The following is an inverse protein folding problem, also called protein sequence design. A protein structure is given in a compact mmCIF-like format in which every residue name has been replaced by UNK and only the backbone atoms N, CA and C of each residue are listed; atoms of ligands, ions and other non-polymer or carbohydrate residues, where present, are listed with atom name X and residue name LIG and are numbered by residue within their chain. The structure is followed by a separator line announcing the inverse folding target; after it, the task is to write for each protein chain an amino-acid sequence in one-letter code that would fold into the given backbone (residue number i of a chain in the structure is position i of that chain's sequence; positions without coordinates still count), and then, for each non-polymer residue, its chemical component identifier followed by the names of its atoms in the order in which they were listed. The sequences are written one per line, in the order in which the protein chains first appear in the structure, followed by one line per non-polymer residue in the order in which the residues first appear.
data_IF_542741958494
#
_entry.id   IF_542741958494
#
_cell.length_a   1.000
_cell.length_b   1.000
_cell.length_c   1.000
_cell.angle_alpha   90.00
_cell.angle_beta   90.00
_cell.angle_gamma   90.00
#
_symmetry.space_group_name_H-M   'P 1'
#
loop_
_entity.id
_entity.type
_entity.pdbx_description
1 polymer ?
#
# COMPACT_ATOMS: atom_id res chain seq x y z
N UNK A 1 11.80 1.62 19.47
CA UNK A 1 10.77 2.65 18.70
C UNK A 1 10.77 3.25 17.70
N UNK A 2 12.15 3.97 16.76
CA UNK A 2 12.22 3.75 15.66
C UNK A 2 12.45 2.20 15.39
N UNK A 3 13.08 1.11 15.70
CA UNK A 3 13.16 -0.11 14.67
C UNK A 3 11.33 -0.43 14.99
N UNK A 4 10.50 -0.27 15.23
CA UNK A 4 8.96 -0.82 15.73
C UNK A 4 8.19 0.12 14.48
N UNK A 5 8.86 1.23 13.95
CA UNK A 5 8.27 2.40 12.75
C UNK A 5 8.38 2.27 11.83
N UNK A 6 9.92 1.30 11.67
CA UNK A 6 10.29 1.02 10.26
C UNK A 6 9.56 -0.62 10.00
N UNK A 7 9.12 -1.28 11.20
CA UNK A 7 8.19 -2.09 11.12
C UNK A 7 6.68 -2.38 10.84
N UNK A 8 6.37 -1.31 11.41
CA UNK A 8 5.16 -0.87 11.29
C UNK A 8 4.90 -0.33 9.49
N UNK A 9 5.81 0.14 9.12
CA UNK A 9 5.55 0.66 7.70
C UNK A 9 6.01 -0.17 6.52
N UNK A 10 6.47 -1.50 6.64
CA UNK A 10 6.75 -2.71 6.19
C UNK A 10 5.67 -3.15 6.41
N UNK A 11 4.70 -3.47 7.19
CA UNK A 11 3.61 -4.09 7.77
C UNK A 11 2.76 -3.31 6.77
N UNK A 12 2.95 -2.48 6.57
CA UNK A 12 1.44 -0.99 6.13
C UNK A 12 2.05 -1.74 4.37
N UNK A 13 2.82 -1.47 4.14
CA UNK A 13 3.20 -1.95 3.03
C UNK A 13 2.53 -2.74 2.29
N UNK A 14 3.34 -4.38 2.96
CA UNK A 14 2.21 -5.29 2.76
C UNK A 14 0.88 -5.47 3.03
N UNK A 15 0.27 -5.07 3.45
CA UNK A 15 -1.29 -4.91 4.08
C UNK A 15 -1.66 -4.25 2.42
N UNK A 16 -0.94 -3.18 2.45
CA UNK A 16 -1.39 -2.23 1.32
C UNK A 16 -1.66 -3.17 -0.21
N UNK A 17 -0.43 -3.78 -0.54
CA UNK A 17 -0.27 -4.57 -1.79
C UNK A 17 -0.94 -6.11 -1.72
N UNK A 18 -1.42 -6.20 -0.80
CA UNK A 18 -2.44 -7.51 -0.84
C UNK A 18 -4.00 -6.77 -0.84
N UNK A 19 -4.17 -5.78 -0.52
CA UNK A 19 -5.29 -5.29 -0.82
C UNK A 19 -5.19 -4.51 -2.27
N UNK A 20 -4.23 -4.51 -3.14
CA UNK A 20 -4.09 -3.86 -4.40
C UNK A 20 -4.12 -5.49 -5.30
N UNK A 21 -3.66 -6.46 -4.99
CA UNK A 21 -4.02 -7.45 -5.61
C UNK A 21 -5.11 -8.09 -6.05
N UNK A 22 -5.82 -8.25 -4.79
CA UNK A 22 -7.14 -8.14 -4.27
C UNK A 22 -8.36 -6.98 -5.56
N UNK A 23 -8.06 -6.23 -5.42
CA UNK A 23 -9.11 -5.36 -5.97
C UNK A 23 -8.60 -5.34 -7.69
N UNK A 24 -7.34 -5.80 -8.13
CA UNK A 24 -6.93 -5.76 -9.16
C UNK A 24 -7.54 -7.22 -10.14
N UNK A 25 -7.45 -8.14 -8.87
CA UNK A 25 -8.46 -9.92 -9.30
C UNK A 25 -10.09 -9.34 -9.52
N UNK A 26 -10.78 -8.38 -8.91
CA UNK A 26 -11.86 -8.14 -8.79
C UNK A 26 -12.25 -7.09 -10.17
N UNK A 27 -11.31 -6.40 -10.49
CA UNK A 27 -11.51 -5.72 -11.76
C UNK A 27 -11.27 -6.24 -12.60
N UNK A 28 -10.38 -7.11 -12.69
CA UNK A 28 -9.85 -8.03 -14.02
C UNK A 28 -11.69 -8.92 -14.20
N UNK A 29 -11.99 -9.61 -13.10
CA UNK A 29 -13.08 -10.76 -13.06
C UNK A 29 -14.64 -9.47 -13.55
N UNK A 30 -14.69 -8.54 -13.57
CA UNK A 30 -15.69 -7.30 -13.88
C UNK A 30 -16.00 -7.64 -15.39
N UNK A 31 -15.08 -8.19 -16.38
CA UNK A 31 -15.84 -8.57 -17.87
C UNK A 31 -16.41 -9.92 -17.38
N UNK A 32 -17.67 -9.69 -17.74
CA UNK A 32 -18.40 -10.88 -18.63
C UNK A 32 -18.22 -11.33 -19.86
N UNK A 33 -18.19 -12.22 -19.87
CA UNK A 33 -18.07 -12.58 -20.89
C UNK A 33 -19.57 -12.75 -22.48
N UNK A 34 -20.72 -12.47 -21.45
CA UNK A 34 -21.99 -12.42 -22.34
C UNK A 34 -22.77 -11.37 -22.26
N UNK A 35 -21.91 -10.15 -22.14
CA UNK A 35 -22.23 -9.03 -22.79
C UNK A 35 -24.01 -8.42 -22.16
N UNK A 36 -24.12 -9.04 -20.76
CA UNK A 36 -25.19 -8.67 -20.15
C UNK A 36 -25.34 -7.81 -19.53
N UNK A 37 -24.03 -6.84 -18.04
CA UNK A 37 -23.98 -6.52 -17.43
C UNK A 37 -22.06 -6.15 -16.83
N UNK A 38 -21.99 -4.98 -17.07
CA UNK A 38 -20.74 -4.86 -16.91
C UNK A 38 -20.88 -5.17 -14.93
N UNK A 39 -20.24 -5.81 -14.40
CA UNK A 39 -20.48 -5.98 -13.10
C UNK A 39 -19.57 -4.16 -12.39
N UNK A 40 -20.66 -3.51 -11.42
CA UNK A 40 -19.76 -2.02 -10.96
C UNK A 40 -18.37 -1.88 -10.60
N UNK A 41 -17.15 -1.38 -10.81
CA UNK A 41 -16.09 -1.28 -10.70
C UNK A 41 -15.93 -0.23 -10.11
N UNK A 42 -16.77 0.54 -9.88
CA UNK A 42 -16.31 1.82 -9.29
C UNK A 42 -15.51 1.50 -7.49
N UNK A 43 -16.61 1.15 -6.76
CA UNK A 43 -16.08 0.38 -5.64
C UNK A 43 -14.70 -0.27 -5.44
N UNK A 44 -13.98 -1.29 -6.37
CA UNK A 44 -12.53 -1.62 -6.16
C UNK A 44 -12.14 -0.56 -6.94
N UNK A 45 -11.90 0.25 -7.99
CA UNK A 45 -11.33 1.20 -8.06
C UNK A 45 -10.99 2.29 -7.41
N UNK A 46 -12.18 2.82 -6.34
CA UNK A 46 -11.62 3.24 -5.58
C UNK A 46 -10.62 3.02 -3.97
N UNK A 47 -10.93 1.79 -3.55
CA UNK A 47 -10.27 0.88 -2.98
C UNK A 47 -8.93 0.41 -3.21
N UNK A 48 -9.00 0.51 -4.54
CA UNK A 48 -7.45 0.50 -5.07
C UNK A 48 -6.55 1.33 -5.17
N UNK A 49 -7.29 2.57 -5.20
CA UNK A 49 -6.51 4.24 -4.87
C UNK A 49 -5.93 4.51 -3.62
N UNK A 50 -6.93 3.56 -2.85
CA UNK A 50 -6.79 3.66 -1.74
C UNK A 50 -5.99 2.90 -1.04
N UNK A 51 -5.76 2.02 -1.60
CA UNK A 51 -4.44 0.64 -1.29
C UNK A 51 -3.17 1.14 -1.71
N UNK A 52 -3.22 2.04 -2.83
CA UNK A 52 -1.54 2.58 -3.55
C UNK A 52 -1.07 3.71 -2.26
N UNK A 53 -2.21 4.67 -1.84
CA UNK A 53 -1.86 5.63 -1.05
C UNK A 53 -1.19 4.84 0.80
N UNK A 54 -2.28 3.99 0.85
CA UNK A 54 -1.37 3.02 2.03
C UNK A 54 0.03 2.82 1.72
N UNK A 55 0.22 2.30 0.68
CA UNK A 55 1.92 1.65 0.78
C UNK A 55 2.48 2.91 0.36
N UNK A 56 2.07 4.13 -0.06
CA UNK A 56 2.99 5.29 -0.24
C UNK A 56 3.33 6.14 1.09
N UNK A 57 2.25 6.22 1.48
CA UNK A 57 2.54 6.59 2.78
C UNK A 57 2.98 5.56 4.43
N UNK A 58 2.79 4.25 3.85
CA UNK A 58 3.75 3.43 4.73
C UNK A 58 5.23 2.99 4.27
N UNK A 59 5.72 3.55 3.20
CA UNK A 59 7.01 3.87 2.36
C UNK A 59 7.61 4.92 3.10
N UNK A 60 6.63 5.92 3.47
CA UNK A 60 7.54 7.61 3.79
C UNK A 60 7.58 6.92 5.12
N UNK A 61 6.92 6.34 5.75
CA UNK A 61 7.10 5.98 7.49
C UNK A 61 8.26 5.69 7.72
N UNK A 62 8.61 4.42 6.66
CA UNK A 62 10.33 3.83 6.37
C UNK A 62 11.15 4.70 6.37
N UNK A 63 11.03 5.06 4.94
CA UNK A 63 11.75 6.44 5.09
C UNK A 63 12.94 7.42 6.04
N UNK A 64 11.08 7.96 6.81
CA UNK A 64 11.49 8.62 7.96
C UNK A 64 12.32 7.73 8.99
N UNK A 65 11.75 7.08 8.95
CA UNK A 65 12.43 6.07 10.10
C UNK A 65 13.92 5.93 9.81
N UNK A 66 14.72 5.74 8.57
CA UNK A 66 16.09 5.33 8.40
C UNK A 66 16.54 6.57 7.93
N UNK A 67 15.99 7.82 7.50
CA UNK A 67 16.63 8.88 7.73
C UNK A 67 17.27 9.45 9.43
N UNK A 68 15.99 9.47 10.03
CA UNK A 68 16.44 9.25 11.43
C UNK A 68 17.29 8.67 12.19
N UNK A 69 17.55 7.17 11.86
CA UNK A 69 18.97 6.50 11.95
C UNK A 69 20.06 6.95 11.68
N UNK A 70 19.80 7.13 10.11
CA UNK A 70 21.27 7.52 9.75
C UNK A 70 21.40 9.35 10.48
N UNK A 71 20.68 9.95 10.59
CA UNK A 71 21.48 11.50 11.50
C UNK A 71 21.36 11.03 12.76
N UNK A 72 21.06 9.77 13.47
CA UNK A 72 21.15 9.56 14.75
C UNK A 72 23.08 9.25 14.42
N UNK A 73 23.03 8.25 13.52
CA UNK A 73 24.60 7.80 13.71
C UNK A 73 25.65 8.44 13.04
N UNK A 74 25.03 9.69 12.75
CA UNK A 74 26.02 10.52 11.76
C UNK A 74 26.30 11.96 13.38
N UNK A 75 25.57 12.08 13.60
CA UNK A 75 25.83 12.88 15.08
C UNK A 75 26.77 12.27 16.27
N UNK A 76 26.72 10.87 16.07
CA UNK A 76 27.50 10.46 17.34
C UNK A 76 28.77 9.64 16.57
N UNK A 77 29.24 9.60 15.04
CA UNK A 77 30.40 9.23 14.67
C UNK A 77 31.19 10.64 14.60
#
# INVERSE_FOLDING_TARGET
MISSVGQAGVAGMHAGMEGLRQNAAEIANARREDGSSVRDIAKPLVEQTENVRQVEASAKVFQTSDEALGTLIDTVA
#
